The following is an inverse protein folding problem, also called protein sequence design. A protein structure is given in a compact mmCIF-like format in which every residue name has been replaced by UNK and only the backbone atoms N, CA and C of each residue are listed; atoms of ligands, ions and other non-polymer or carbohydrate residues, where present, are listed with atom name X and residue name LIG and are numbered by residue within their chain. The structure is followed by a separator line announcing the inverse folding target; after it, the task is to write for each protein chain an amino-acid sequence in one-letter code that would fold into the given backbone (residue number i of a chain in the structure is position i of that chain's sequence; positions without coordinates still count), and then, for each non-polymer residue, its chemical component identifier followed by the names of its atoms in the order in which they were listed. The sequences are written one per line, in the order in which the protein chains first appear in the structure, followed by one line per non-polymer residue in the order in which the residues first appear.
data_IF_131233320170
#
_entry.id   IF_131233320170
#
_cell.length_a   1.000
_cell.length_b   1.000
_cell.length_c   1.000
_cell.angle_alpha   90.00
_cell.angle_beta   90.00
_cell.angle_gamma   90.00
#
_symmetry.space_group_name_H-M   'P 1'
#
loop_
_entity.id
_entity.type
_entity.pdbx_description
1 polymer ?
#
# COMPACT_ATOMS: atom_id res chain seq x y z
N UNK A 1 50.03 -25.92 23.97
CA UNK A 1 49.92 -24.82 22.90
C UNK A 1 51.13 -23.93 22.28
N UNK A 2 52.36 -23.49 22.94
CA UNK A 2 53.29 -23.14 22.38
C UNK A 2 54.34 -23.90 20.99
N UNK A 3 54.57 -25.35 22.14
CA UNK A 3 54.74 -26.24 20.87
C UNK A 3 54.56 -26.64 19.71
N UNK A 4 53.50 -26.80 19.86
CA UNK A 4 52.41 -26.61 18.50
C UNK A 4 52.95 -25.97 17.50
N UNK A 5 52.17 -24.65 17.82
CA UNK A 5 52.37 -23.35 17.35
C UNK A 5 54.09 -23.14 16.48
N UNK A 6 55.15 -23.53 17.29
CA UNK A 6 56.34 -23.30 16.59
C UNK A 6 56.60 -24.71 15.26
N UNK A 7 56.01 -25.56 15.78
CA UNK A 7 55.58 -26.92 15.00
C UNK A 7 55.27 -26.64 13.67
N UNK A 8 54.38 -25.85 13.18
CA UNK A 8 53.33 -25.45 12.69
C UNK A 8 53.69 -24.30 11.88
N UNK A 9 54.50 -23.15 12.29
CA UNK A 9 54.95 -22.09 12.31
C UNK A 9 56.31 -22.35 10.91
N UNK A 10 56.65 -23.57 11.08
CA UNK A 10 57.73 -23.95 10.30
C UNK A 10 57.17 -24.65 9.25
N UNK A 11 56.18 -24.94 9.16
CA UNK A 11 55.86 -25.61 7.86
C UNK A 11 56.01 -24.53 6.31
N UNK A 12 56.46 -25.72 5.10
CA UNK A 12 57.07 -25.25 4.42
C UNK A 12 55.76 -24.64 3.51
N UNK A 13 55.57 -23.30 2.78
CA UNK A 13 54.47 -22.53 2.45
C UNK A 13 54.53 -23.18 1.22
N UNK A 14 55.10 -24.20 0.32
CA UNK A 14 54.41 -24.88 -0.88
C UNK A 14 54.33 -25.92 -0.21
N UNK A 15 53.61 -27.01 -1.19
CA UNK A 15 53.37 -28.53 -1.16
C UNK A 15 54.61 -29.68 -1.21
N UNK A 16 54.77 -30.17 -0.49
CA UNK A 16 56.17 -31.30 -0.43
C UNK A 16 55.82 -32.20 -1.97
N UNK A 17 56.56 -32.17 -3.25
CA UNK A 17 56.26 -33.02 -3.77
C UNK A 17 57.20 -34.36 -3.60
N UNK A 18 55.73 -35.52 -3.40
CA UNK A 18 56.68 -36.77 -3.23
C UNK A 18 57.02 -37.61 -4.57
N UNK A 19 57.71 -37.86 -4.54
CA UNK A 19 58.46 -39.43 -5.41
C UNK A 19 56.84 -40.35 -6.21
N UNK A 20 57.26 -41.22 -7.25
CA UNK A 20 56.17 -41.56 -8.06
C UNK A 20 56.40 -42.86 -7.04
N UNK A 21 55.06 -43.09 -6.72
CA UNK A 21 54.49 -44.29 -5.94
C UNK A 21 55.17 -45.79 -6.75
N UNK A 22 55.96 -46.82 -5.96
CA UNK A 22 55.62 -48.24 -6.72
C UNK A 22 54.13 -48.78 -6.51
N UNK A 23 53.28 -49.16 -7.48
CA UNK A 23 52.20 -50.08 -8.07
C UNK A 23 52.26 -51.24 -7.12
N UNK A 24 53.02 -51.80 -7.45
CA UNK A 24 53.15 -53.41 -7.19
C UNK A 24 53.24 -52.98 -5.34
N UNK A 25 53.88 -52.66 -4.63
CA UNK A 25 53.87 -52.03 -3.33
C UNK A 25 52.57 -51.82 -2.82
N UNK A 26 52.02 -50.85 -3.31
CA UNK A 26 50.83 -50.51 -3.03
C UNK A 26 50.09 -51.22 -2.77
N UNK A 27 49.64 -52.22 -4.19
CA UNK A 27 48.79 -53.28 -4.50
C UNK A 27 49.00 -54.69 -3.26
N UNK A 28 50.07 -54.67 -3.23
CA UNK A 28 49.98 -55.61 -1.82
C UNK A 28 50.12 -54.92 -0.51
N UNK A 29 49.49 -53.96 -0.37
CA UNK A 29 49.32 -53.37 1.10
C UNK A 29 48.19 -53.17 0.56
N UNK A 30 47.18 -53.34 -0.23
CA UNK A 30 45.36 -53.31 -0.10
C UNK A 30 45.05 -54.36 -0.07
N UNK A 31 46.07 -55.33 -0.85
CA UNK A 31 45.68 -56.77 -0.71
C UNK A 31 45.57 -57.12 0.94
N UNK A 32 46.87 -57.28 1.77
CA UNK A 32 46.69 -57.46 2.86
C UNK A 32 45.59 -56.18 3.87
N UNK A 33 45.26 -55.45 3.53
CA UNK A 33 44.08 -54.59 4.32
C UNK A 33 42.30 -55.49 3.88
N UNK A 34 42.58 -56.00 1.96
CA UNK A 34 41.70 -57.11 2.24
C UNK A 34 41.30 -57.65 2.94
N UNK A 35 42.11 -58.40 2.69
CA UNK A 35 42.18 -59.84 3.55
C UNK A 35 42.34 -59.48 5.13
N UNK A 36 42.70 -58.33 5.64
CA UNK A 36 41.97 -57.92 7.24
C UNK A 36 40.66 -57.60 7.31
N UNK A 37 40.14 -56.93 6.28
CA UNK A 37 38.71 -56.60 6.16
C UNK A 37 37.74 -57.82 5.89
N UNK A 38 38.14 -59.11 5.25
CA UNK A 38 37.31 -60.10 5.37
C UNK A 38 37.14 -60.82 6.66
N UNK A 39 38.42 -60.86 7.17
CA UNK A 39 38.48 -62.03 8.51
C UNK A 39 37.82 -61.27 9.62
N UNK A 40 37.31 -59.26 9.64
CA UNK A 40 37.07 -59.12 10.72
C UNK A 40 35.16 -59.21 10.63
N UNK A 41 35.16 -58.81 11.73
CA UNK A 41 33.94 -59.47 12.74
C UNK A 41 32.42 -58.42 12.57
N UNK A 42 33.43 -57.25 12.10
CA UNK A 42 32.30 -55.67 12.18
C UNK A 42 31.66 -55.64 11.15
N UNK A 43 30.83 -55.47 11.20
CA UNK A 43 29.61 -54.75 10.21
C UNK A 43 29.87 -54.48 9.44
N UNK A 44 30.89 -53.01 9.62
CA UNK A 44 31.05 -52.35 8.54
C UNK A 44 32.21 -52.97 7.45
N UNK A 45 33.07 -54.03 8.07
CA UNK A 45 34.02 -54.43 7.04
C UNK A 45 33.78 -55.51 6.19
N UNK A 46 32.21 -55.60 5.62
CA UNK A 46 31.70 -56.50 4.46
C UNK A 46 31.68 -55.10 3.66
N UNK A 47 31.50 -54.18 4.09
CA UNK A 47 31.51 -52.93 2.92
C UNK A 47 32.88 -52.57 2.39
N UNK A 48 33.65 -52.42 2.68
CA UNK A 48 35.71 -51.93 2.60
C UNK A 48 36.04 -53.49 1.69
N UNK A 49 35.64 -54.45 2.53
CA UNK A 49 35.72 -55.99 1.43
C UNK A 49 35.10 -55.80 -0.13
N UNK A 50 33.75 -55.30 -0.14
CA UNK A 50 33.60 -54.91 -1.76
C UNK A 50 34.43 -54.05 -2.24
N UNK A 51 34.56 -52.54 -1.56
CA UNK A 51 35.17 -51.39 -1.99
C UNK A 51 37.00 -51.77 -2.25
N UNK A 52 37.41 -52.50 -1.46
CA UNK A 52 38.21 -52.99 -1.68
C UNK A 52 38.81 -54.33 -3.15
N UNK A 53 37.74 -55.01 -3.00
CA UNK A 53 37.70 -55.92 -4.48
C UNK A 53 37.81 -55.38 -5.08
N UNK A 54 36.79 -54.27 -5.66
CA UNK A 54 36.90 -53.96 -6.70
C UNK A 54 37.12 -53.04 -7.17
N UNK A 55 38.00 -52.46 -6.20
CA UNK A 55 38.77 -51.36 -7.02
C UNK A 55 40.23 -52.16 -7.16
N UNK A 56 40.94 -53.13 -6.25
CA UNK A 56 41.71 -54.02 -6.42
C UNK A 56 42.00 -54.88 -8.11
N UNK A 57 40.23 -55.21 -8.17
CA UNK A 57 40.19 -55.56 -9.67
C UNK A 57 39.80 -54.48 -10.66
N UNK A 58 39.97 -53.62 -10.06
CA UNK A 58 40.03 -52.50 -11.67
C UNK A 58 41.28 -52.33 -11.70
N UNK A 59 42.32 -52.06 -10.50
CA UNK A 59 43.95 -51.63 -10.64
C UNK A 59 44.28 -52.77 -11.07
N UNK A 60 44.19 -53.87 -11.21
CA UNK A 60 44.87 -55.30 -11.48
C UNK A 60 45.07 -54.82 -12.84
N UNK A 61 43.46 -54.91 -13.73
CA UNK A 61 43.62 -54.69 -14.84
C UNK A 61 44.19 -53.98 -15.72
N UNK A 62 44.77 -52.71 -15.55
CA UNK A 62 45.10 -51.36 -16.11
C UNK A 62 46.38 -51.39 -16.62
N UNK A 63 46.61 -50.95 -17.02
CA UNK A 63 48.77 -50.86 -17.36
C UNK A 63 49.09 -50.22 -16.55
N UNK A 64 50.40 -50.24 -15.98
CA UNK A 64 51.54 -50.22 -15.41
C UNK A 64 51.67 -48.46 -15.35
N UNK A 65 52.02 -48.27 -16.60
CA UNK A 65 51.69 -46.45 -16.46
C UNK A 65 50.40 -45.60 -15.72
N UNK A 66 49.20 -46.37 -16.54
CA UNK A 66 47.78 -45.52 -15.74
C UNK A 66 47.58 -45.98 -14.21
N UNK A 67 48.41 -47.18 -13.96
CA UNK A 67 48.76 -47.27 -12.08
C UNK A 67 49.12 -46.43 -11.55
N UNK A 68 50.30 -45.98 -12.09
CA UNK A 68 51.49 -45.12 -11.58
C UNK A 68 51.22 -43.65 -11.75
N UNK A 69 50.46 -43.39 -13.26
CA UNK A 69 49.43 -41.93 -12.78
C UNK A 69 48.54 -42.11 -12.00
N UNK A 70 47.71 -42.94 -11.52
CA UNK A 70 46.60 -42.79 -10.91
C UNK A 70 47.08 -42.65 -9.66
N UNK A 71 48.22 -43.60 -9.03
CA UNK A 71 48.27 -43.07 -7.44
C UNK A 71 49.42 -42.26 -7.33
N UNK A 72 50.12 -41.48 -8.28
CA UNK A 72 51.03 -40.62 -8.04
C UNK A 72 49.98 -39.23 -8.12
N UNK A 73 48.98 -39.01 -8.88
CA UNK A 73 47.56 -37.76 -8.39
C UNK A 73 47.27 -37.73 -7.27
N UNK A 74 46.64 -39.71 -6.66
CA UNK A 74 45.95 -39.41 -5.66
C UNK A 74 46.91 -39.03 -4.41
N UNK A 75 48.66 -38.98 -4.45
CA UNK A 75 49.17 -38.95 -3.59
C UNK A 75 49.64 -37.77 -3.25
N UNK A 76 49.53 -36.73 -4.28
CA UNK A 76 49.83 -36.20 -4.59
C UNK A 76 48.69 -34.91 -3.89
N UNK A 77 47.44 -34.90 -4.47
CA UNK A 77 46.13 -34.77 -4.33
C UNK A 77 46.01 -34.98 -2.05
N UNK A 78 46.45 -35.93 -1.50
CA UNK A 78 46.12 -36.21 -0.38
C UNK A 78 47.00 -35.28 0.25
N UNK A 79 48.58 -35.11 0.00
CA UNK A 79 49.36 -34.48 0.27
C UNK A 79 49.14 -32.78 0.47
N UNK A 80 48.54 -32.55 -0.61
CA UNK A 80 48.26 -31.23 -0.77
C UNK A 80 46.91 -30.93 -0.04
N UNK A 81 45.75 -31.34 0.26
CA UNK A 81 45.07 -31.46 1.00
C UNK A 81 45.24 -30.84 2.84
N UNK A 82 46.18 -32.83 3.33
CA UNK A 82 46.63 -32.11 4.30
C UNK A 82 47.55 -31.15 4.51
N UNK A 83 48.27 -30.78 3.63
CA UNK A 83 49.08 -29.47 3.91
C UNK A 83 48.39 -28.36 4.06
N UNK A 84 47.30 -28.58 3.44
CA UNK A 84 46.16 -27.10 3.20
C UNK A 84 45.52 -26.93 4.65
N UNK A 85 44.87 -28.09 4.89
CA UNK A 85 44.54 -28.12 6.07
C UNK A 85 45.54 -27.96 7.67
N UNK A 86 47.04 -28.38 7.55
CA UNK A 86 48.11 -28.08 8.40
C UNK A 86 48.28 -26.52 8.36
N UNK A 87 48.31 -25.75 7.29
CA UNK A 87 48.12 -24.67 7.00
C UNK A 87 46.84 -23.42 7.41
N UNK A 88 45.96 -23.98 7.24
CA UNK A 88 44.80 -23.45 8.33
C UNK A 88 44.77 -23.93 9.75
N UNK A 89 45.14 -24.39 9.96
CA UNK A 89 45.03 -25.02 11.54
C UNK A 89 46.67 -23.87 12.13
N UNK A 90 47.62 -23.65 11.03
CA UNK A 90 48.93 -22.73 11.63
C UNK A 90 48.25 -21.00 11.33
N UNK A 91 47.19 -20.63 10.50
CA UNK A 91 46.73 -19.77 10.65
C UNK A 91 45.79 -19.48 11.73
N UNK A 92 45.16 -20.43 12.04
CA UNK A 92 44.05 -20.86 13.35
C UNK A 92 44.42 -20.27 14.76
N UNK A 93 46.14 -21.16 14.54
CA UNK A 93 46.46 -21.36 15.74
C UNK A 93 47.14 -19.60 16.32
N UNK A 94 47.00 -18.47 15.53
CA UNK A 94 47.90 -17.44 15.78
C UNK A 94 46.99 -16.37 16.93
N UNK A 95 47.55 -15.95 17.91
CA UNK A 95 46.46 -15.80 18.94
C UNK A 95 46.52 -14.49 19.36
N UNK A 96 47.58 -13.46 17.85
CA UNK A 96 48.03 -12.31 17.76
C UNK A 96 46.31 -11.35 18.13
N UNK A 97 46.25 -10.62 18.88
CA UNK A 97 44.88 -9.86 18.69
C UNK A 97 44.72 -9.71 17.19
N UNK A 98 43.61 -9.43 16.55
CA UNK A 98 42.94 -9.18 15.48
C UNK A 98 43.44 -7.32 15.54
N UNK A 99 43.91 -7.16 14.38
CA UNK A 99 44.02 -5.92 13.77
C UNK A 99 43.68 -5.55 13.08
N UNK A 100 43.62 -4.24 12.79
CA UNK A 100 42.82 -3.65 11.33
C UNK A 100 43.73 -3.93 10.03
N UNK A 101 44.87 -4.33 10.11
CA UNK A 101 45.90 -4.96 8.92
C UNK A 101 45.31 -6.11 8.70
N UNK A 102 44.99 -6.91 9.67
CA UNK A 102 44.63 -8.31 9.25
C UNK A 102 42.60 -8.96 8.89
N UNK A 103 42.54 -7.49 8.61
CA UNK A 103 40.66 -7.67 7.95
C UNK A 103 41.20 -7.54 6.26
N UNK A 104 40.20 -8.69 5.42
CA UNK A 104 40.62 -8.48 4.04
C UNK A 104 40.10 -6.87 3.69
N UNK A 105 40.93 -6.31 2.45
CA UNK A 105 39.99 -5.47 1.91
C UNK A 105 39.01 -5.63 1.65
N UNK A 106 38.42 -6.46 0.89
CA UNK A 106 37.20 -6.50 0.85
C UNK A 106 36.11 -6.05 1.84
N UNK A 107 36.13 -6.62 3.12
CA UNK A 107 35.58 -6.25 4.71
C UNK A 107 35.77 -4.50 4.75
N UNK A 108 37.02 -3.98 5.14
CA UNK A 108 37.67 -2.70 5.16
C UNK A 108 36.72 -2.17 4.21
N UNK A 109 36.61 -2.26 2.93
CA UNK A 109 35.96 -0.87 2.31
C UNK A 109 34.39 -1.06 2.65
N UNK A 110 34.06 -1.68 3.06
CA UNK A 110 32.17 -1.55 3.72
C UNK A 110 31.82 -1.06 4.99
N UNK A 111 33.01 -0.48 5.90
CA UNK A 111 32.91 0.10 6.72
C UNK A 111 34.03 1.48 6.72
N UNK A 112 34.88 1.70 5.45
CA UNK A 112 35.65 2.89 5.53
C UNK A 112 36.00 3.28 4.02
N UNK A 113 35.45 4.48 4.11
CA UNK A 113 35.36 5.09 2.79
C UNK A 113 37.01 5.26 1.99
N UNK A 114 37.44 5.39 0.88
CA UNK A 114 38.11 5.98 -0.02
C UNK A 114 38.82 6.75 0.68
N UNK A 115 38.06 8.07 1.09
CA UNK A 115 38.49 9.74 1.61
C UNK A 115 38.97 8.86 3.35
N UNK A 116 38.58 7.76 3.63
CA UNK A 116 39.42 7.63 5.35
C UNK A 116 37.94 7.34 6.09
N UNK A 117 36.69 7.67 6.13
CA UNK A 117 35.96 8.34 6.92
C UNK A 117 35.34 6.82 7.33
N UNK A 118 34.87 6.60 8.48
CA UNK A 118 34.58 5.40 9.13
C UNK A 118 32.73 5.09 8.85
N UNK A 119 31.85 4.08 8.58
CA UNK A 119 30.84 4.11 8.68
C UNK A 119 30.36 4.04 10.09
N UNK A 120 29.23 4.61 10.53
CA UNK A 120 28.63 4.87 11.82
C UNK A 120 27.29 4.30 11.25
N UNK A 121 27.26 2.71 12.28
CA UNK A 121 25.54 2.41 12.06
C UNK A 121 24.85 2.48 13.37
N UNK A 122 23.48 3.25 13.25
CA UNK A 122 22.77 3.54 14.13
C UNK A 122 21.63 2.42 14.16
N UNK A 123 21.06 1.63 14.78
CA UNK A 123 20.03 1.10 15.43
C UNK A 123 19.52 1.80 16.39
N UNK A 124 17.80 1.47 15.73
CA UNK A 124 16.53 1.89 16.41
C UNK A 124 16.56 0.62 17.91
N UNK A 125 16.22 1.60 19.07
CA UNK A 125 16.41 0.30 20.36
C UNK A 125 14.57 -0.05 20.42
N UNK A 126 13.71 0.48 20.00
CA UNK A 126 12.45 0.32 19.85
C UNK A 126 12.04 -0.41 18.50
N UNK A 127 10.52 -0.67 17.94
CA UNK A 127 10.21 -1.33 16.78
C UNK A 127 9.59 -0.27 15.76
N UNK A 128 10.72 0.16 14.75
CA UNK A 128 10.30 1.02 14.52
C UNK A 128 9.22 0.72 13.17
N UNK A 129 8.76 -0.27 13.17
CA UNK A 129 7.21 -0.71 12.19
C UNK A 129 5.87 -0.01 12.72
N UNK A 130 6.22 0.55 13.82
CA UNK A 130 5.30 1.74 14.59
C UNK A 130 5.40 2.99 14.06
N UNK A 131 4.16 3.91 14.03
CA UNK A 131 5.05 5.34 13.02
C UNK A 131 4.93 6.31 14.24
N UNK A 132 4.92 6.05 15.78
CA UNK A 132 5.52 6.67 16.87
C UNK A 132 7.02 6.51 17.21
N UNK A 133 7.27 5.25 17.29
CA UNK A 133 9.03 5.32 17.39
C UNK A 133 9.37 5.18 16.10
N UNK A 134 9.49 5.23 15.23
CA UNK A 134 9.87 5.23 13.73
C UNK A 134 9.48 7.07 13.69
N UNK A 135 9.03 7.91 13.60
CA UNK A 135 8.67 9.28 13.43
C UNK A 135 10.29 10.16 14.68
N UNK A 136 10.24 9.03 16.39
CA UNK A 136 11.14 9.71 17.09
C UNK A 136 12.11 8.98 16.61
N UNK A 137 12.77 8.39 16.30
CA UNK A 137 14.20 7.47 15.76
C UNK A 137 13.86 8.17 15.08
N UNK A 138 13.63 9.15 13.70
CA UNK A 138 13.91 9.58 12.56
C UNK A 138 14.70 11.06 12.88
N UNK A 139 13.42 11.54 13.82
CA UNK A 139 13.95 12.91 14.61
C UNK A 139 15.24 13.20 15.57
N UNK A 140 15.44 12.20 16.24
CA UNK A 140 16.86 12.13 16.75
C UNK A 140 17.67 11.78 15.76
N UNK A 141 17.74 11.05 15.19
CA UNK A 141 18.73 11.22 13.99
C UNK A 141 19.50 12.13 13.50
N UNK A 142 18.45 12.38 12.60
CA UNK A 142 17.84 13.88 11.88
C UNK A 142 18.37 15.24 12.64
N UNK A 143 18.63 15.15 13.76
CA UNK A 143 18.87 16.32 14.70
C UNK A 143 19.98 16.47 15.19
N UNK A 144 21.03 15.31 14.85
CA UNK A 144 22.77 15.30 15.08
C UNK A 144 23.35 15.31 13.39
N UNK A 145 22.56 14.95 12.26
CA UNK A 145 23.00 15.16 10.70
C UNK A 145 21.79 15.33 9.65
N UNK A 146 21.74 16.27 9.66
CA UNK A 146 20.58 16.18 8.12
C UNK A 146 20.99 15.21 7.26
N UNK A 147 22.08 14.51 6.93
CA UNK A 147 22.74 14.17 5.32
C UNK A 147 22.71 12.52 6.02
N UNK A 148 22.06 11.88 7.38
CA UNK A 148 21.99 10.49 7.78
C UNK A 148 20.92 9.74 6.44
N UNK A 149 21.31 8.42 6.14
CA UNK A 149 20.85 7.57 5.28
C UNK A 149 20.59 6.59 6.11
N UNK A 150 19.47 5.64 5.40
CA UNK A 150 19.08 4.51 5.70
C UNK A 150 17.57 4.06 5.38
N UNK A 151 17.54 2.73 5.93
CA UNK A 151 15.48 2.41 5.44
C UNK A 151 14.70 3.10 6.71
N UNK A 152 14.59 3.23 8.00
CA UNK A 152 14.27 4.09 8.48
C UNK A 152 14.10 5.34 7.91
N UNK A 153 14.73 5.84 7.50
CA UNK A 153 14.60 7.04 7.23
C UNK A 153 13.68 7.12 5.87
N UNK A 154 13.76 6.21 4.41
CA UNK A 154 13.58 6.22 3.44
C UNK A 154 12.02 5.79 4.11
N UNK A 155 11.96 4.67 4.41
CA UNK A 155 10.38 4.08 4.87
C UNK A 155 9.69 5.67 5.23
N UNK A 156 10.09 6.32 6.47
CA UNK A 156 9.91 7.05 6.99
C UNK A 156 9.05 8.41 5.93
N UNK A 157 10.19 8.70 5.35
CA UNK A 157 9.91 9.72 4.02
C UNK A 157 8.80 9.22 3.30
N UNK A 158 9.00 7.90 2.73
CA UNK A 158 8.12 7.61 1.79
C UNK A 158 6.57 7.20 2.57
N UNK A 159 6.50 6.68 3.49
CA UNK A 159 4.83 6.60 4.20
C UNK A 159 4.64 7.63 3.86
N UNK A 160 5.29 8.99 4.72
CA UNK A 160 4.92 11.05 4.74
C UNK A 160 4.33 11.14 3.27
N UNK A 161 4.70 11.07 2.01
CA UNK A 161 5.10 11.33 0.96
C UNK A 161 3.63 10.38 0.41
N UNK A 162 3.58 9.37 0.83
CA UNK A 162 2.01 8.99 -0.15
C UNK A 162 1.01 9.31 0.56
N UNK A 163 1.22 9.40 2.65
CA UNK A 163 -0.15 9.83 3.09
C UNK A 163 -0.63 11.33 2.49
N UNK A 164 0.29 11.78 2.05
CA UNK A 164 0.21 14.00 1.59
C UNK A 164 -0.21 13.67 0.00
N UNK A 165 -0.07 12.56 -0.72
CA UNK A 165 -0.29 12.26 -1.88
C UNK A 165 -1.58 11.87 -1.81
N UNK A 166 -1.71 11.26 -1.28
CA UNK A 166 -3.47 10.55 -1.12
C UNK A 166 -4.78 11.76 -0.51
N UNK A 167 -4.28 12.41 0.30
CA UNK A 167 -4.74 13.58 1.16
C UNK A 167 -5.31 14.51 -0.50
N UNK A 168 -3.74 14.82 -0.87
CA UNK A 168 -3.94 16.13 -1.89
C UNK A 168 -5.09 14.96 -2.97
N UNK A 169 -4.82 13.90 -3.60
CA UNK A 169 -6.04 13.21 -4.11
C UNK A 169 -7.34 13.57 -3.86
N UNK A 170 -7.32 12.76 -2.50
CA UNK A 170 -8.79 13.10 -1.92
C UNK A 170 -9.53 14.88 -1.90
N UNK A 171 -8.83 15.62 -2.34
CA UNK A 171 -9.27 17.07 -1.95
C UNK A 171 -9.51 17.47 -3.47
N UNK A 172 -8.72 16.79 -4.17
CA UNK A 172 -8.97 17.48 -5.87
C UNK A 172 -9.89 16.15 -6.50
N UNK A 173 -10.31 15.34 -5.89
CA UNK A 173 -10.92 13.97 -6.46
C UNK A 173 -12.30 15.20 -5.74
N UNK A 174 -12.75 14.87 -4.63
CA UNK A 174 -13.99 16.20 -4.16
C UNK A 174 -14.17 17.45 -4.60
N UNK A 175 -13.31 17.73 -5.34
CA UNK A 175 -13.29 18.95 -5.53
C UNK A 175 -14.28 19.36 -7.15
N UNK A 176 -13.24 18.30 -7.86
CA UNK A 176 -13.94 17.33 -9.68
C UNK A 176 -15.37 17.44 -8.91
N UNK A 177 -15.47 16.37 -8.19
CA UNK A 177 -16.69 15.72 -8.01
C UNK A 177 -18.05 16.75 -7.79
N UNK A 178 -17.90 17.90 -6.63
CA UNK A 178 -18.63 19.28 -6.46
C UNK A 178 -19.10 20.18 -7.95
N UNK A 179 -17.48 20.34 -8.20
CA UNK A 179 -18.03 20.70 -9.78
C UNK A 179 -18.72 20.08 -11.16
N UNK A 180 -18.37 19.08 -11.00
CA UNK A 180 -19.45 18.05 -12.21
C UNK A 180 -21.04 17.52 -11.04
N UNK A 181 -21.18 17.70 -10.05
CA UNK A 181 -22.36 17.85 -9.46
C UNK A 181 -22.88 18.99 -10.05
N UNK A 182 -22.74 20.18 -9.21
CA UNK A 182 -23.29 20.93 -9.38
C UNK A 182 -23.42 21.86 -11.28
N UNK A 183 -22.28 21.25 -11.73
CA UNK A 183 -22.93 21.17 -13.57
C UNK A 183 -23.79 20.37 -13.62
N UNK A 184 -23.78 19.12 -13.73
CA UNK A 184 -25.19 18.09 -13.60
C UNK A 184 -26.49 18.62 -13.18
N UNK A 185 -26.78 19.58 -11.92
CA UNK A 185 -27.87 19.71 -10.93
C UNK A 185 -28.34 20.99 -11.44
N UNK A 186 -26.98 22.10 -11.91
CA UNK A 186 -27.67 23.58 -12.50
C UNK A 186 -28.64 23.49 -13.71
N UNK A 187 -29.72 24.58 -13.36
CA UNK A 187 -30.17 24.97 -14.84
C UNK A 187 -28.87 25.58 -15.56
N UNK A 188 -29.69 25.21 -17.13
CA UNK A 188 -28.40 25.84 -18.12
C UNK A 188 -28.15 27.30 -17.98
N UNK A 189 -29.69 28.42 -17.89
CA UNK A 189 -29.00 29.59 -17.45
C UNK A 189 -27.95 29.69 -16.15
N UNK A 190 -28.02 29.27 -15.32
CA UNK A 190 -27.17 28.88 -14.06
C UNK A 190 -25.66 28.63 -14.18
N UNK A 191 -25.47 27.86 -14.84
CA UNK A 191 -24.53 27.12 -15.43
C UNK A 191 -23.51 28.39 -15.78
N UNK A 192 -23.58 28.63 -16.68
CA UNK A 192 -22.36 30.10 -17.11
C UNK A 192 -21.74 30.88 -16.16
N UNK A 193 -22.54 31.23 -15.54
CA UNK A 193 -22.66 32.29 -14.07
C UNK A 193 -21.64 31.71 -13.18
N UNK A 194 -22.19 30.37 -12.47
CA UNK A 194 -21.91 29.81 -11.66
C UNK A 194 -20.45 29.08 -11.64
N UNK A 195 -19.79 28.94 -12.97
CA UNK A 195 -18.43 28.47 -13.40
C UNK A 195 -17.78 28.89 -14.01
N UNK A 196 -18.38 30.08 -14.82
CA UNK A 196 -17.23 31.17 -15.62
C UNK A 196 -16.58 32.14 -14.15
N UNK A 197 -17.38 32.62 -13.70
CA UNK A 197 -17.61 33.80 -12.59
C UNK A 197 -15.92 33.28 -11.88
N UNK A 198 -16.20 32.16 -11.03
CA UNK A 198 -15.19 31.89 -10.09
C UNK A 198 -13.83 31.35 -10.81
N UNK A 199 -14.07 31.13 -12.48
CA UNK A 199 -12.70 30.85 -13.23
C UNK A 199 -12.10 31.88 -13.21
N UNK A 200 -12.63 33.01 -13.64
CA UNK A 200 -12.19 34.57 -14.25
C UNK A 200 -11.31 34.94 -12.77
N UNK A 201 -11.74 34.82 -11.67
CA UNK A 201 -11.34 35.11 -10.40
C UNK A 201 -9.95 34.58 -9.96
N UNK A 202 -10.06 33.43 -10.78
CA UNK A 202 -9.02 32.55 -10.26
C UNK A 202 -7.74 32.53 -11.35
N UNK A 203 -8.30 32.59 -12.39
CA UNK A 203 -7.31 32.97 -13.49
C UNK A 203 -7.02 34.07 -13.23
N UNK A 204 -7.53 35.35 -12.59
CA UNK A 204 -6.88 36.41 -12.32
C UNK A 204 -5.86 36.60 -11.24
N UNK A 205 -6.60 35.39 -10.32
CA UNK A 205 -5.73 35.76 -8.71
C UNK A 205 -4.16 34.69 -9.14
N UNK A 206 -4.28 33.92 -9.82
CA UNK A 206 -2.89 33.35 -9.88
C UNK A 206 -2.33 34.33 -11.40
N UNK A 207 -2.63 34.78 -12.15
CA UNK A 207 -2.05 35.97 -12.70
C UNK A 207 -1.27 36.62 -12.05
N UNK A 208 -2.28 37.43 -10.97
CA UNK A 208 -1.71 38.41 -9.85
C UNK A 208 -0.23 38.09 -9.10
N UNK A 209 -0.43 36.25 -8.53
CA UNK A 209 0.35 36.21 -7.67
C UNK A 209 1.47 35.15 -8.27
N UNK A 210 1.44 34.86 -9.60
CA UNK A 210 2.60 34.47 -10.65
C UNK A 210 3.40 35.60 -10.81
N UNK A 211 2.93 37.33 -11.12
CA UNK A 211 3.67 38.58 -10.71
C UNK A 211 4.35 38.44 -9.53
N UNK A 212 3.51 38.55 -8.32
CA UNK A 212 4.16 38.46 -7.37
C UNK A 212 5.43 37.37 -6.91
N UNK A 213 5.43 36.37 -7.95
CA UNK A 213 6.68 35.24 -7.13
C UNK A 213 5.86 34.74 -6.06
N UNK A 214 4.73 34.25 -6.05
CA UNK A 214 4.65 34.02 -4.80
C UNK A 214 4.10 32.38 -4.75
N UNK A 215 4.26 31.37 -4.57
CA UNK A 215 4.44 30.02 -4.13
C UNK A 215 2.67 29.72 -3.69
N UNK A 216 1.95 29.43 -4.54
CA UNK A 216 0.52 28.94 -3.89
C UNK A 216 0.25 27.33 -4.00
N UNK A 217 -0.42 26.99 -3.07
CA UNK A 217 -0.52 25.25 -3.09
C UNK A 217 -1.85 25.61 -4.34
N UNK A 218 -1.49 23.99 -5.04
CA UNK A 218 -2.50 24.27 -6.19
C UNK A 218 -3.86 23.32 -5.32
N UNK A 219 -3.91 23.08 -4.20
CA UNK A 219 -5.01 22.78 -3.75
C UNK A 219 -5.35 23.64 -3.25
N UNK A 220 -4.94 25.11 -2.53
CA UNK A 220 -6.01 26.19 -2.41
C UNK A 220 -6.09 26.85 -2.93
N UNK A 221 -6.00 26.55 -4.40
CA UNK A 221 -6.83 27.25 -5.67
C UNK A 221 -7.82 26.31 -5.94
N UNK A 222 -7.98 25.06 -5.98
CA UNK A 222 -8.99 24.18 -6.33
C UNK A 222 -9.96 24.28 -5.01
N UNK A 223 -9.58 24.24 -3.69
CA UNK A 223 -10.91 24.81 -2.90
C UNK A 223 -11.46 26.03 -2.67
N UNK A 224 -10.77 27.12 -3.15
CA UNK A 224 -11.38 28.48 -3.72
C UNK A 224 -12.16 28.25 -4.96
N UNK A 225 -11.79 27.38 -5.93
CA UNK A 225 -13.01 27.13 -7.23
C UNK A 225 -13.88 27.07 -6.63
N UNK A 226 -14.05 25.70 -6.05
CA UNK A 226 -15.21 24.93 -5.84
C UNK A 226 -16.26 26.00 -4.33
N UNK A 227 -15.49 26.73 -3.51
CA UNK A 227 -15.77 26.91 -2.41
C UNK A 227 -16.44 28.34 -3.37
N UNK A 228 -16.15 28.85 -4.55
CA UNK A 228 -16.86 29.85 -4.80
C UNK A 228 -17.74 29.52 -5.90
N UNK A 229 -17.66 28.34 -6.23
CA UNK A 229 -18.61 27.97 -7.38
C UNK A 229 -20.34 27.71 -6.56
N UNK A 230 -19.79 26.82 -5.01
CA UNK A 230 -20.81 26.66 -4.53
C UNK A 230 -21.70 27.50 -3.67
N UNK A 231 -20.70 28.78 -3.57
CA UNK A 231 -21.43 29.99 -2.61
C UNK A 231 -22.38 30.16 -3.97
N UNK A 232 -22.07 30.64 -5.16
CA UNK A 232 -22.84 31.40 -6.37
C UNK A 232 -24.07 30.16 -6.19
N UNK A 233 -23.61 28.99 -6.68
CA UNK A 233 -24.71 28.13 -7.14
C UNK A 233 -25.77 28.37 -5.79
N UNK A 234 -25.78 28.12 -4.63
CA UNK A 234 -26.63 28.52 -3.14
C UNK A 234 -26.90 29.67 -3.29
N UNK A 235 -26.50 30.66 -4.17
CA UNK A 235 -27.06 32.11 -4.15
C UNK A 235 -28.16 32.08 -5.25
N UNK A 236 -27.96 31.48 -6.40
CA UNK A 236 -28.66 31.65 -7.40
C UNK A 236 -30.07 30.29 -7.45
N UNK A 237 -29.71 29.51 -6.98
CA UNK A 237 -30.86 28.43 -6.29
C UNK A 237 -30.22 27.30 -5.53
N UNK A 238 -30.74 27.18 -4.35
CA UNK A 238 -30.53 27.27 -3.42
C UNK A 238 -31.05 25.45 -3.23
N UNK A 239 -32.02 25.16 -3.99
CA UNK A 239 -32.30 23.79 -4.21
C UNK A 239 -31.54 22.65 -5.28
N UNK A 240 -30.98 23.57 -5.97
CA UNK A 240 -29.47 22.63 -6.71
C UNK A 240 -28.43 22.50 -5.70
N UNK A 241 -27.93 23.55 -5.16
CA UNK A 241 -27.54 23.43 -3.96
C UNK A 241 -27.69 22.50 -2.93
N UNK A 242 -28.50 22.42 -2.54
CA UNK A 242 -29.48 21.07 -1.74
C UNK A 242 -29.03 19.91 -2.36
N UNK A 243 -29.35 19.90 -3.39
CA UNK A 243 -29.61 18.65 -4.54
C UNK A 243 -27.63 18.03 -4.36
N UNK A 244 -26.82 18.71 -4.69
CA UNK A 244 -25.86 18.66 -5.02
C UNK A 244 -25.19 17.88 -3.41
N UNK A 245 -25.55 18.40 -2.16
CA UNK A 245 -25.24 18.09 -0.67
C UNK A 245 -25.83 16.67 -0.83
N UNK A 246 -26.92 16.37 -1.06
CA UNK A 246 -28.13 15.18 -1.00
C UNK A 246 -27.38 14.02 -1.15
N UNK A 247 -26.83 14.25 -2.98
CA UNK A 247 -25.92 13.33 -3.64
C UNK A 247 -24.77 13.30 -3.25
N UNK A 248 -23.66 13.89 -2.36
CA UNK A 248 -23.16 13.79 -1.11
C UNK A 248 -23.27 12.76 -0.36
N UNK A 249 -24.03 13.27 0.24
CA UNK A 249 -24.38 11.63 1.33
C UNK A 249 -24.33 10.35 1.48
N UNK A 250 -24.15 9.73 0.57
CA UNK A 250 -24.07 8.36 0.31
C UNK A 250 -22.31 8.26 0.32
N UNK A 251 -21.74 8.94 -0.22
CA UNK A 251 -20.34 8.66 0.03
C UNK A 251 -19.65 9.18 1.28
N UNK A 252 -20.27 10.36 2.02
CA UNK A 252 -19.62 10.87 3.05
C UNK A 252 -20.31 10.66 4.48
N UNK A 253 -21.46 9.71 4.66
CA UNK A 253 -22.23 9.02 5.56
C UNK A 253 -21.65 7.91 5.55
N UNK A 254 -21.57 6.95 3.97
CA UNK A 254 -20.86 5.78 4.23
C UNK A 254 -19.72 5.67 4.08
N UNK A 255 -18.69 6.80 4.16
CA UNK A 255 -17.29 6.63 4.59
C UNK A 255 -17.16 7.02 6.25
N UNK A 256 -17.95 7.77 6.84
CA UNK A 256 -18.12 7.33 8.22
C UNK A 256 -18.94 6.43 9.16
N UNK A 257 -19.51 5.48 7.97
CA UNK A 257 -20.17 4.00 8.87
C UNK A 257 -18.69 2.96 8.54
N UNK A 258 -18.12 3.27 7.25
CA UNK A 258 -16.85 2.49 7.10
C UNK A 258 -15.89 2.77 8.31
N UNK A 259 -15.27 4.30 8.78
CA UNK A 259 -14.93 4.21 9.68
C UNK A 259 -15.16 3.84 11.11
N UNK A 260 -16.33 3.99 11.62
CA UNK A 260 -16.93 3.58 12.79
C UNK A 260 -16.44 2.00 12.42
N UNK A 261 -17.04 1.08 11.37
CA UNK A 261 -16.60 -0.42 11.38
C UNK A 261 -15.01 -0.67 11.72
N UNK A 262 -14.17 -0.06 11.24
CA UNK A 262 -12.53 -0.42 10.59
C UNK A 262 -12.43 -0.09 12.40
N UNK A 263 -13.17 1.33 12.95
CA UNK A 263 -12.27 1.40 14.30
C UNK A 263 -13.23 0.50 15.49
N UNK A 264 -14.21 -0.73 15.01
CA UNK A 264 -14.66 -1.60 15.82
C UNK A 264 -13.77 -3.14 15.72
N UNK A 265 -13.20 -2.99 14.47
CA UNK A 265 -12.64 -4.30 13.82
C UNK A 265 -11.23 -4.27 14.80
N UNK A 266 -10.87 -3.17 14.70
CA UNK A 266 -9.06 -2.54 15.32
C UNK A 266 -8.23 -2.62 14.24
N UNK A 267 -9.05 -2.44 13.13
CA UNK A 267 -8.01 -2.23 11.89
C UNK A 267 -7.96 -0.98 11.44
N UNK A 268 -6.36 -0.58 11.51
CA UNK A 268 -5.86 0.70 11.17
C UNK A 268 -5.67 0.98 9.48
N UNK A 269 -5.93 2.01 9.42
CA UNK A 269 -5.70 2.65 7.71
C UNK A 269 -4.15 2.75 8.05
N UNK A 270 -3.56 2.23 6.56
CA UNK A 270 -1.98 1.81 6.31
C UNK A 270 -1.97 2.71 5.21
N UNK A 271 -0.81 2.77 4.73
CA UNK A 271 -0.59 4.00 3.07
C UNK A 271 -0.92 2.98 2.58
N UNK A 272 -1.23 1.96 2.23
CA UNK A 272 -2.12 1.19 0.99
C UNK A 272 -2.72 0.86 0.99
N UNK A 273 -4.04 1.22 1.86
CA UNK A 273 -5.57 1.17 2.02
C UNK A 273 -6.19 2.10 2.33
N UNK A 274 -5.16 3.87 2.27
CA UNK A 274 -5.74 5.09 2.23
C UNK A 274 -6.21 5.30 0.91
N UNK A 275 -5.85 5.14 -0.25
CA UNK A 275 -6.35 4.96 -1.31
C UNK A 275 -7.66 4.42 -1.88
N UNK A 276 -7.99 3.85 -0.93
CA UNK A 276 -9.85 4.03 -0.63
C UNK A 276 -10.29 5.43 -0.85
N UNK A 277 -10.06 6.06 0.64
CA UNK A 277 -10.84 7.52 0.28
C UNK A 277 -11.73 7.84 -0.89
N UNK A 278 -10.17 8.34 -1.72
CA UNK A 278 -10.46 9.41 -2.87
C UNK A 278 -11.42 8.43 -3.84
N UNK A 279 -11.45 6.85 -4.01
CA UNK A 279 -12.13 5.63 -4.82
C UNK A 279 -13.52 6.24 -4.33
N UNK A 280 -13.54 5.74 -3.38
CA UNK A 280 -15.01 5.04 -2.65
C UNK A 280 -16.52 6.66 -2.23
N UNK A 281 -15.23 8.33 -2.51
CA UNK A 281 -15.87 9.52 -2.73
C UNK A 281 -16.66 9.32 -4.07
N UNK A 282 -15.84 8.65 -5.17
CA UNK A 282 -16.57 9.04 -6.66
C UNK A 282 -17.42 7.81 -7.33
N UNK A 283 -17.58 6.88 -5.98
CA UNK A 283 -18.18 5.91 -6.61
C UNK A 283 -19.46 5.85 -5.62
N UNK A 284 -19.59 6.20 -4.61
CA UNK A 284 -20.36 6.27 -3.51
C UNK A 284 -21.20 7.32 -3.93
N UNK A 285 -20.98 8.76 -4.27
CA UNK A 285 -21.44 9.98 -5.43
C UNK A 285 -22.24 9.43 -6.22
N UNK A 286 -22.21 8.23 -6.91
CA UNK A 286 -22.65 7.95 -8.28
C UNK A 286 -23.98 7.39 -7.74
N UNK A 287 -24.16 6.44 -6.85
CA UNK A 287 -25.31 5.83 -6.31
C UNK A 287 -26.05 7.08 -5.48
N UNK A 288 -25.68 8.08 -5.02
CA UNK A 288 -26.37 9.58 -4.91
C UNK A 288 -27.23 10.16 -5.75
N UNK A 289 -26.51 10.60 -7.03
CA UNK A 289 -26.73 10.86 -8.00
C UNK A 289 -28.11 9.69 -9.03
N UNK A 290 -27.97 9.17 -8.80
CA UNK A 290 -29.22 7.75 -9.41
C UNK A 290 -30.35 8.02 -8.84
N UNK A 291 -30.35 8.10 -7.42
CA UNK A 291 -31.17 8.29 -6.70
C UNK A 291 -31.91 9.72 -6.49
N UNK A 292 -31.06 10.75 -6.97
CA UNK A 292 -31.31 12.06 -7.07
C UNK A 292 -32.08 12.32 -8.76
N UNK A 293 -31.83 11.80 -8.95
CA UNK A 293 -32.33 12.14 -10.24
C UNK A 293 -33.90 11.30 -10.45
N UNK A 294 -34.02 10.19 -9.74
CA UNK A 294 -35.03 9.44 -9.91
C UNK A 294 -35.94 10.30 -9.00
N UNK A 295 -35.24 11.01 -7.95
CA UNK A 295 -36.14 11.49 -7.33
C UNK A 295 -36.72 12.96 -7.85
N UNK A 296 -36.06 13.49 -9.15
CA UNK A 296 -35.98 14.47 -9.62
C UNK A 296 -37.24 14.27 -10.94
N UNK A 297 -37.22 12.90 -11.07
CA UNK A 297 -38.10 12.40 -12.38
C UNK A 297 -39.41 12.24 -11.58
N UNK A 298 -39.61 11.93 -10.44
CA UNK A 298 -41.29 11.49 -9.92
C UNK A 298 -41.80 13.22 -9.79
N UNK A 299 -43.42 13.06 -9.88
CA UNK A 299 -44.19 14.15 -9.86
C UNK A 299 -44.48 14.39 -7.98
N UNK A 300 -45.18 15.35 -7.81
CA UNK A 300 -45.64 15.16 -6.02
C UNK A 300 -46.39 14.43 -5.53
N UNK A 301 -45.65 13.73 -4.04
CA UNK A 301 -46.17 12.61 -3.73
C UNK A 301 -45.04 12.14 -2.66
N UNK A 302 -45.32 11.10 -1.68
CA UNK A 302 -44.23 9.85 -1.06
C UNK A 302 -43.47 9.54 -2.46
N UNK A 303 -42.13 10.00 -1.96
CA UNK A 303 -41.07 9.11 -3.12
C UNK A 303 -40.85 8.00 -2.38
N UNK A 304 -40.92 6.73 -3.68
CA UNK A 304 -40.43 5.75 -3.28
C UNK A 304 -39.58 5.26 -4.59
N UNK A 305 -38.48 4.81 -4.36
CA UNK A 305 -37.25 4.89 -5.28
C UNK A 305 -37.90 3.92 -6.81
N UNK A 306 -37.74 4.07 -7.50
CA UNK A 306 -37.68 3.35 -9.09
C UNK A 306 -37.02 1.77 -8.68
N UNK A 307 -37.98 0.53 -8.67
CA UNK A 307 -37.23 -0.48 -9.46
C UNK A 307 -36.01 -0.86 -10.04
N UNK A 308 -36.15 -0.03 -11.00
CA UNK A 308 -35.13 -0.31 -12.19
C UNK A 308 -33.83 0.54 -11.68
N UNK A 309 -33.59 2.17 -10.78
CA UNK A 309 -32.51 2.63 -10.32
C UNK A 309 -32.30 1.67 -8.90
N UNK A 310 -32.88 0.76 -8.21
CA UNK A 310 -32.24 0.20 -6.86
C UNK A 310 -31.42 -1.05 -7.46
N UNK A 311 -32.42 -1.60 -8.88
CA UNK A 311 -31.49 -2.76 -9.54
C UNK A 311 -29.96 -2.29 -9.83
N UNK A 312 -30.17 -0.95 -10.67
CA UNK A 312 -29.40 -0.50 -11.03
C UNK A 312 -27.72 -0.18 -10.34
N UNK A 313 -27.90 0.33 -8.99
CA UNK A 313 -27.23 0.78 -8.08
C UNK A 313 -26.97 -0.77 -7.57
N UNK A 314 -28.10 -1.86 -7.29
CA UNK A 314 -27.16 -3.19 -6.42
C UNK A 314 -26.46 -3.63 -7.37
N UNK A 315 -26.36 -3.79 -8.78
CA UNK A 315 -25.95 -4.69 -9.48
C UNK A 315 -24.36 -4.28 -9.71
N UNK A 316 -24.82 -2.64 -10.17
CA UNK A 316 -23.13 -1.96 -10.15
C UNK A 316 -22.36 -1.97 -8.91
N UNK A 317 -22.90 -1.80 -7.33
CA UNK A 317 -22.02 -1.84 -6.33
C UNK A 317 -21.61 -3.65 -6.19
N UNK A 318 -22.16 -4.55 -6.50
CA UNK A 318 -22.23 -5.62 -6.57
C UNK A 318 -21.17 -6.18 -6.92
N UNK A 319 -20.95 -5.60 -8.49
CA UNK A 319 -19.96 -5.64 -9.66
C UNK A 319 -18.85 -5.18 -8.95
N UNK A 320 -18.67 -4.13 -8.76
CA UNK A 320 -17.87 -3.39 -7.83
C UNK A 320 -17.13 -4.03 -6.77
N UNK A 321 -17.64 -4.56 -5.23
CA UNK A 321 -17.34 -5.09 -4.31
C UNK A 321 -17.02 -6.48 -5.11
N UNK A 322 -17.24 -7.46 -5.70
CA UNK A 322 -16.58 -8.65 -6.37
C UNK A 322 -15.19 -8.42 -7.20
N UNK A 323 -15.52 -7.11 -7.79
CA UNK A 323 -13.79 -6.35 -8.45
C UNK A 323 -13.14 -6.26 -7.51
N UNK A 324 -13.24 -5.44 -6.37
CA UNK A 324 -12.49 -4.87 -5.64
C UNK A 324 -12.41 -6.01 -4.20
N UNK A 325 -13.13 -7.07 -3.93
CA UNK A 325 -13.24 -7.82 -3.20
C UNK A 325 -12.24 -9.32 -3.68
N UNK A 326 -12.04 -9.50 -5.04
CA UNK A 326 -11.20 -10.22 -5.21
C UNK A 326 -9.58 -10.04 -5.31
N UNK A 327 -8.95 -8.71 -4.81
CA UNK A 327 -8.01 -8.38 -4.40
C UNK A 327 -7.68 -8.64 -2.87
N UNK A 328 -8.48 -9.27 -2.31
CA UNK A 328 -8.52 -10.17 -0.70
C UNK A 328 -7.85 -11.31 -1.01
N UNK A 329 -7.69 -11.83 -2.13
CA UNK A 329 -7.29 -13.38 -2.40
C UNK A 329 -5.95 -13.27 -2.37
N UNK A 330 -5.25 -11.84 -2.48
CA UNK A 330 -3.71 -11.37 -2.55
C UNK A 330 -2.74 -11.69 -1.26
N UNK A 331 -1.73 -12.40 -1.93
CA UNK A 331 -0.96 -12.83 -0.74
C UNK A 331 -0.30 -11.22 0.37
N UNK A 332 -0.02 -10.25 -1.18
CA UNK A 332 0.20 -9.00 -0.18
C UNK A 332 -0.50 -8.24 0.67
N UNK A 333 -0.32 -8.18 1.93
CA UNK A 333 -1.16 -8.18 2.95
C UNK A 333 -1.83 -6.24 2.79
N UNK A 334 -0.66 -5.78 1.72
CA UNK A 334 -1.04 -4.37 1.59
C UNK A 334 -2.85 -3.87 0.76
N UNK A 335 -2.56 -5.25 -0.78
CA UNK A 335 -3.32 -5.44 -1.31
C UNK A 335 -4.75 -6.29 -0.97
N UNK A 336 -4.40 -6.83 0.27
CA UNK A 336 -5.78 -7.47 0.89
C UNK A 336 -6.29 -6.52 1.56
N UNK A 337 -5.62 -5.84 2.23
CA UNK A 337 -6.60 -4.45 2.98
C UNK A 337 -7.02 -3.61 2.51
N UNK A 338 -6.42 -3.18 0.60
CA UNK A 338 -7.74 -2.84 -0.25
C UNK A 338 -8.95 -2.85 -0.49
N UNK A 339 -8.88 -4.17 -0.67
CA UNK A 339 -10.09 -5.13 -1.07
C UNK A 339 -10.57 -5.37 0.01
N UNK A 340 -10.35 -5.52 1.52
CA UNK A 340 -11.16 -5.55 2.26
C UNK A 340 -12.27 -3.93 2.93
N UNK A 341 -11.41 -3.03 2.86
CA UNK A 341 -11.53 -1.52 3.10
C UNK A 341 -12.95 -1.14 2.16
N UNK A 342 -12.71 -1.48 0.93
CA UNK A 342 -13.04 -1.21 -0.07
C UNK A 342 -14.81 -1.77 -0.50
N UNK A 343 -14.35 -3.25 -0.18
CA UNK A 343 -15.76 -3.65 -0.18
C UNK A 343 -16.50 -3.45 0.93
N UNK A 344 -16.13 -3.18 2.26
CA UNK A 344 -17.08 -2.83 3.37
C UNK A 344 -17.46 -1.31 2.97
N UNK A 345 -16.69 -0.34 2.24
CA UNK A 345 -16.76 1.15 2.36
C UNK A 345 -18.26 1.09 0.85
N UNK A 346 -17.99 0.05 -0.08
CA UNK A 346 -19.15 -0.04 -0.87
C UNK A 346 -20.19 -0.82 -0.42
N UNK A 347 -20.10 -1.57 0.41
CA UNK A 347 -21.59 -1.58 1.52
C UNK A 347 -22.00 -0.68 2.22
N UNK A 348 -21.19 -0.08 2.76
CA UNK A 348 -21.63 1.10 3.23
C UNK A 348 -22.46 2.26 2.95
N UNK A 349 -22.13 2.34 1.59
CA UNK A 349 -22.33 3.71 0.73
C UNK A 349 -23.82 3.07 0.16
N UNK A 350 -23.62 2.08 -0.24
CA UNK A 350 -24.90 1.07 -0.92
C UNK A 350 -25.95 1.02 0.05
N UNK A 351 -25.83 0.79 1.35
CA UNK A 351 -26.57 1.23 2.54
C UNK A 351 -27.51 2.25 2.36
N UNK A 352 -26.66 3.28 2.77
CA UNK A 352 -27.13 4.70 3.08
C UNK A 352 -27.59 4.84 1.39
N UNK A 353 -27.38 4.51 0.38
CA UNK A 353 -27.71 5.07 -0.56
C UNK A 353 -29.30 4.46 -0.95
N UNK A 354 -29.58 3.04 -0.39
CA UNK A 354 -30.88 2.24 -0.46
C UNK A 354 -31.93 2.55 0.36
N UNK A 355 -31.24 3.04 1.53
CA UNK A 355 -32.20 3.04 2.94
C UNK A 355 -32.13 4.93 3.33
N UNK A 356 -30.52 5.31 3.70
CA UNK A 356 -30.84 6.18 4.55
C UNK A 356 -31.07 7.51 3.58
N UNK A 357 -30.84 7.57 2.61
CA UNK A 357 -30.98 9.07 1.32
C UNK A 357 -32.54 9.19 0.87
N UNK A 358 -33.49 7.88 0.76
CA UNK A 358 -34.87 7.24 0.15
C UNK A 358 -35.27 7.99 1.28
N UNK A 359 -35.03 7.65 2.86
CA UNK A 359 -36.03 7.98 3.66
C UNK A 359 -35.75 9.64 3.90
N UNK A 360 -34.39 9.86 3.76
CA UNK A 360 -34.73 11.55 4.03
C UNK A 360 -35.32 11.98 3.07
N UNK A 361 -35.33 11.57 1.44
CA UNK A 361 -36.04 12.43 0.51
C UNK A 361 -37.18 12.54 0.50
N UNK A 362 -38.30 11.68 1.12
CA UNK A 362 -39.59 11.22 1.96
C UNK A 362 -40.04 12.31 2.85
N UNK A 363 -39.43 12.82 3.84
CA UNK A 363 -39.58 13.64 4.34
C UNK A 363 -39.07 15.06 3.93
N UNK A 364 -38.14 15.22 3.20
CA UNK A 364 -38.42 16.52 2.15
C UNK A 364 -39.33 16.52 1.60
N UNK A 365 -40.01 15.55 0.84
CA UNK A 365 -41.17 15.43 0.31
C UNK A 365 -42.45 16.06 0.90
N UNK A 366 -42.82 15.49 1.87
CA UNK A 366 -43.45 15.26 2.85
C UNK A 366 -43.76 16.63 3.52
N UNK A 367 -42.77 17.52 3.59
CA UNK A 367 -42.43 18.89 3.83
C UNK A 367 -43.39 20.24 2.71
N UNK A 368 -43.43 19.25 1.74
CA UNK A 368 -43.35 19.99 0.76
C UNK A 368 -44.88 20.63 0.02
N UNK A 369 -45.67 19.03 0.54
CA UNK A 369 -46.90 19.12 0.26
C UNK A 369 -47.47 19.77 1.53
N UNK A 370 -47.32 19.56 2.42
CA UNK A 370 -48.15 19.77 3.54
C UNK A 370 -48.14 21.93 3.70
N UNK A 371 -46.57 22.46 3.15
CA UNK A 371 -46.97 23.73 2.83
C UNK A 371 -47.94 24.31 2.13
N UNK A 372 -48.03 23.44 1.06
CA UNK A 372 -48.33 24.28 0.05
C UNK A 372 -50.46 23.89 0.29
N UNK A 373 -50.42 22.71 0.73
CA UNK A 373 -52.09 22.75 1.65
C UNK A 373 -52.56 24.00 2.54
N UNK A 374 -51.51 23.95 3.39
CA UNK A 374 -51.71 25.55 4.58
C UNK A 374 -51.60 26.53 3.67
N UNK A 375 -51.16 27.15 2.66
CA UNK A 375 -51.35 28.19 1.81
C UNK A 375 -52.76 28.49 1.05
N UNK A 376 -53.13 27.13 0.23
CA UNK A 376 -54.47 27.10 -0.13
C UNK A 376 -55.70 27.35 0.58
N UNK A 377 -55.62 26.88 1.34
CA UNK A 377 -56.70 27.18 2.63
C UNK A 377 -56.53 28.62 3.42
N UNK A 378 -55.94 29.27 3.33
CA UNK A 378 -55.61 30.42 3.49
C UNK A 378 -56.30 31.65 2.29
N UNK A 379 -56.06 31.60 1.08
CA UNK A 379 -56.65 31.82 0.12
C UNK A 379 -57.92 31.90 -0.50
N UNK A 380 -58.14 30.33 0.30
CA UNK A 380 -59.91 29.97 -0.29
C UNK A 380 -60.96 30.42 0.98
N UNK A 381 -60.25 31.25 1.66
CA UNK A 381 -60.58 31.96 3.38
C UNK A 381 -61.02 33.04 2.82
N UNK A 382 -60.25 33.82 2.39
CA UNK A 382 -59.97 35.18 1.90
C UNK A 382 -60.89 35.73 0.83
N UNK A 383 -61.12 34.84 0.01
CA UNK A 383 -61.68 34.64 -1.56
C UNK A 383 -63.25 34.24 -0.95
N UNK A 384 -63.36 33.91 -0.47
CA UNK A 384 -64.65 33.64 0.85
C UNK A 384 -65.57 34.63 0.99
N UNK A 385 -64.47 35.14 2.16
CA UNK A 385 -64.75 36.82 3.00
C UNK A 385 -65.44 37.54 1.83
N UNK A 386 -64.75 37.87 0.83
CA UNK A 386 -64.74 38.85 -0.49
C UNK A 386 -66.35 38.94 -1.06
N UNK A 387 -66.70 37.52 -1.08
CA UNK A 387 -68.04 37.34 -1.85
C UNK A 387 -69.14 37.48 -0.88
N UNK A 388 -69.03 37.78 0.22
CA UNK A 388 -70.23 38.35 0.98
C UNK A 388 -70.57 39.48 1.36
N UNK A 389 -70.91 40.64 0.54
CA UNK A 389 -70.75 41.94 0.24
C UNK A 389 -72.36 42.03 0.45
N UNK A 390 -73.38 42.61 1.23
CA UNK A 390 -74.74 42.66 1.64
C UNK A 390 -75.68 43.32 0.20
N UNK A 391 -76.49 42.72 -0.02
CA UNK A 391 -77.70 43.09 -1.02
C UNK A 391 -78.14 44.36 -1.25
N UNK A 392 -78.13 45.42 -2.07
CA UNK A 392 -78.39 46.45 -1.95
C UNK A 392 -80.31 46.13 -1.99
N UNK A 393 -81.28 47.30 -1.12
CA UNK A 393 -82.79 47.11 -1.64
C UNK A 393 -83.29 47.80 -2.62
N UNK A 394 -84.02 47.29 -2.99
CA UNK A 394 -84.90 47.69 -4.35
C UNK A 394 -85.22 49.36 -4.66
N UNK A 395 -84.60 50.38 -5.70
CA UNK A 395 -85.18 51.76 -5.83
C UNK A 395 -86.41 51.57 -6.14
N UNK A 396 -87.29 52.34 -5.32
CA UNK A 396 -88.51 52.50 -5.78
C UNK A 396 -88.42 53.88 -7.43
N UNK A 397 -89.47 53.30 -8.00
CA UNK A 397 -89.74 54.04 -9.34
C UNK A 397 -91.10 55.54 -8.32
N UNK A 398 -90.51 56.49 -9.01
CA UNK A 398 -91.49 57.63 -9.37
C UNK A 398 -91.41 58.78 -9.67
N UNK A 399 -92.12 59.28 -10.71
CA UNK A 399 -92.18 60.33 -11.69
C UNK A 399 -91.02 60.06 -12.94
#
# INVERSE_FOLDING_TARGET
MQTYRAKLANLPRTPVRIGNPDPARVGRSLEELYKLARNSSDPRAGKVERVLNDFLDKFANSLLPDQTKFLSRYQQRAVNSIHSQFLAMAEGSNTDPIRASDVPATLKSRFRSSDGKWLLQIFPKEQIWEQEPLARFVADVSSVDPNVTGLPLQNHESARQIRRSYTDASIYALAVICVVLLFDFLEPKHKVLALVVPLAVIGFAVFTLHARRSDISYVTLALTYVGMTAAISAFLDFRQFRDMLLSLLPAVAGCGMLFGILSLMGSNLNPANMIVLPLLLGIGVANGVHILHDFRGQAEGKYETSGSTVSAIVLTSLTTMIGFGSLMVAGHRGLRSVGIVLSIGMACCLFVSLVVLPALLTVIAGRRSTGKESGRKSDSSESRQSSAAPARPPQRKAA
#
